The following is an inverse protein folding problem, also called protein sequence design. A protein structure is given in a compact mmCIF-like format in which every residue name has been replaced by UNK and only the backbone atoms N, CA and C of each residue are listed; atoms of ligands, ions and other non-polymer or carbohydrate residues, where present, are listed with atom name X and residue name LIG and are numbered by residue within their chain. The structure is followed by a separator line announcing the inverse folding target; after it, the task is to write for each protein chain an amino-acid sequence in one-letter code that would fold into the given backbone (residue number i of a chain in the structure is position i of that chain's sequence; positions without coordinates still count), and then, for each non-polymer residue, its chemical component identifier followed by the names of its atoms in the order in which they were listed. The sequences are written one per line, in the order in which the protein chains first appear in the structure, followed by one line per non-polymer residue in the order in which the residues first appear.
data_IF_622967406611
#
_entry.id   IF_622967406611
#
_cell.length_a   1.000
_cell.length_b   1.000
_cell.length_c   1.000
_cell.angle_alpha   90.00
_cell.angle_beta   90.00
_cell.angle_gamma   90.00
#
_symmetry.space_group_name_H-M   'P 1'
#
loop_
_entity.id
_entity.type
_entity.pdbx_description
1 polymer ?
#
# COMPACT_ATOMS: atom_id res chain seq x y z
N UNK A 1 13.40 20.27 -0.41
CA UNK A 1 14.37 18.87 0.72
C UNK A 1 13.99 18.65 2.38
N UNK A 2 14.24 17.65 2.63
CA UNK A 2 13.91 17.36 4.04
C UNK A 2 14.35 16.61 4.39
N UNK A 3 14.66 16.60 6.12
CA UNK A 3 15.52 15.72 6.57
C UNK A 3 14.91 14.63 7.22
N UNK A 4 15.42 13.59 7.28
CA UNK A 4 15.16 11.77 7.40
C UNK A 4 15.75 11.82 9.06
N UNK A 5 15.27 10.84 9.88
CA UNK A 5 15.46 10.30 11.04
C UNK A 5 17.02 10.15 11.29
N UNK A 6 17.78 10.19 10.31
CA UNK A 6 19.32 9.47 10.43
C UNK A 6 19.60 11.06 10.04
N UNK A 7 19.53 12.24 9.61
CA UNK A 7 20.06 13.61 9.82
C UNK A 7 20.21 13.78 8.03
N UNK A 8 20.13 13.07 7.52
CA UNK A 8 20.43 13.48 6.05
C UNK A 8 19.11 14.11 5.37
N UNK A 9 19.85 15.26 4.41
CA UNK A 9 18.51 15.87 3.85
C UNK A 9 18.24 15.08 1.97
N UNK A 10 17.47 14.72 1.98
CA UNK A 10 16.81 13.78 0.86
C UNK A 10 15.72 15.09 0.12
N UNK A 11 16.18 15.23 -1.55
CA UNK A 11 15.33 15.81 -1.82
C UNK A 11 13.99 15.09 -2.59
N UNK A 12 12.75 15.29 -2.42
CA UNK A 12 11.59 14.73 -2.33
C UNK A 12 10.48 15.29 -2.58
N UNK A 13 9.13 15.09 -3.73
CA UNK A 13 8.73 15.20 -3.74
C UNK A 13 6.79 14.83 -3.22
N UNK A 14 6.33 15.72 -2.44
CA UNK A 14 5.28 15.33 -1.76
C UNK A 14 4.32 14.84 -2.92
N UNK A 15 3.12 13.95 -3.13
CA UNK A 15 2.76 13.12 -3.92
C UNK A 15 1.30 13.47 -3.20
N UNK A 16 0.64 12.74 -1.71
CA UNK A 16 -0.57 12.93 -1.15
C UNK A 16 -0.44 13.00 0.54
N UNK A 17 -1.36 14.33 0.84
CA UNK A 17 -1.56 14.38 1.91
C UNK A 17 -2.41 12.82 2.74
N UNK A 18 -1.90 12.71 3.71
CA UNK A 18 -2.26 11.59 4.52
C UNK A 18 -3.51 12.41 5.36
N UNK A 19 -4.66 12.16 4.90
CA UNK A 19 -6.19 12.42 5.48
C UNK A 19 -6.16 13.89 6.17
N UNK A 20 -5.48 14.56 5.09
CA UNK A 20 -5.08 16.38 5.76
C UNK A 20 -4.66 16.51 6.75
N UNK A 21 -3.87 15.84 7.60
CA UNK A 21 -3.28 15.96 8.51
C UNK A 21 -1.79 16.88 8.72
N UNK A 22 -1.15 17.22 7.36
CA UNK A 22 -0.20 18.43 6.61
C UNK A 22 0.60 17.02 7.30
N UNK A 23 0.85 15.74 6.79
CA UNK A 23 1.80 14.65 6.51
C UNK A 23 1.39 14.09 5.26
N UNK A 24 2.79 13.83 4.63
CA UNK A 24 2.78 13.60 3.43
C UNK A 24 3.27 12.47 2.84
N UNK A 25 2.99 11.60 1.87
CA UNK A 25 3.92 10.54 1.26
C UNK A 25 4.01 11.33 0.18
N UNK A 26 4.86 10.43 -0.33
CA UNK A 26 5.70 11.32 -1.77
C UNK A 26 7.07 10.19 -2.18
N UNK A 27 7.86 10.49 -3.15
CA UNK A 27 9.01 9.97 -3.87
C UNK A 27 10.09 10.64 -3.95
N UNK A 28 11.65 10.42 -3.37
CA UNK A 28 12.68 10.95 -4.13
C UNK A 28 12.89 10.98 -5.58
N UNK A 29 14.09 11.50 -6.16
CA UNK A 29 14.17 11.24 -7.57
C UNK A 29 14.91 9.90 -8.29
N UNK A 30 14.25 8.92 -7.03
CA UNK A 30 14.98 7.75 -7.26
C UNK A 30 14.01 6.92 -7.27
N UNK A 31 12.73 7.50 -7.12
CA UNK A 31 11.25 6.70 -7.24
C UNK A 31 11.31 5.75 -5.94
N UNK A 32 12.65 6.15 -4.48
CA UNK A 32 11.44 5.56 -3.51
C UNK A 32 10.75 6.24 -2.67
N UNK A 33 9.64 5.79 -1.98
CA UNK A 33 8.76 5.96 -1.37
C UNK A 33 9.16 6.74 0.33
N UNK A 34 8.51 7.69 0.33
CA UNK A 34 8.62 8.36 1.80
C UNK A 34 7.15 8.63 2.39
N UNK A 35 7.60 8.26 3.95
CA UNK A 35 6.41 9.23 4.79
C UNK A 35 6.83 10.48 5.70
N UNK A 36 6.91 11.38 5.75
CA UNK A 36 6.04 12.83 6.58
C UNK A 36 5.97 12.13 7.82
N UNK A 37 6.71 12.41 9.00
CA UNK A 37 6.20 12.26 10.05
C UNK A 37 6.76 13.30 10.93
N UNK A 38 6.77 13.53 12.21
CA UNK A 38 7.25 14.44 13.36
C UNK A 38 8.33 13.99 13.81
N UNK A 39 9.21 12.77 13.21
CA UNK A 39 10.45 12.74 13.36
C UNK A 39 11.58 13.03 11.93
N UNK A 40 10.66 13.86 10.65
CA UNK A 40 11.39 13.50 9.88
C UNK A 40 10.99 12.61 9.24
N UNK A 41 11.55 12.66 7.94
CA UNK A 41 11.24 11.69 6.63
C UNK A 41 11.37 9.82 6.68
N UNK A 42 10.76 8.94 6.63
CA UNK A 42 10.96 7.71 7.36
C UNK A 42 10.41 7.12 5.31
N UNK A 43 11.69 6.22 5.34
CA UNK A 43 11.22 5.18 4.16
C UNK A 43 10.55 4.60 4.77
N UNK A 44 9.59 4.01 3.23
CA UNK A 44 8.21 3.05 3.62
C UNK A 44 8.75 1.30 3.56
N UNK A 45 10.01 1.47 3.63
CA UNK A 45 10.93 -0.06 4.02
C UNK A 45 10.69 0.14 5.33
N UNK A 46 10.81 1.07 6.58
CA UNK A 46 11.27 1.13 7.42
C UNK A 46 10.15 0.71 8.20
N UNK A 47 8.90 1.00 7.79
CA UNK A 47 7.41 1.83 8.36
C UNK A 47 6.41 2.67 7.33
N UNK A 48 5.22 2.13 7.56
CA UNK A 48 3.95 2.53 6.61
C UNK A 48 2.64 2.26 7.33
N UNK A 49 2.42 2.88 8.61
CA UNK A 49 0.95 2.29 9.21
C UNK A 49 0.60 3.53 8.79
N UNK A 50 1.33 4.79 9.03
CA UNK A 50 0.99 6.39 8.27
C UNK A 50 0.44 5.91 7.03
N UNK A 51 0.51 5.45 6.13
CA UNK A 51 -0.13 5.10 4.66
C UNK A 51 -1.40 4.30 4.66
N UNK A 52 -1.93 3.54 5.62
CA UNK A 52 -3.02 2.58 5.83
C UNK A 52 -4.24 3.68 5.60
N UNK A 53 -4.54 4.91 5.98
CA UNK A 53 -5.93 5.68 6.00
C UNK A 53 -5.92 6.01 4.35
N UNK A 54 -5.13 5.79 3.41
CA UNK A 54 -5.16 5.93 1.90
C UNK A 54 -6.34 4.53 2.06
N UNK A 55 -6.40 3.95 2.61
CA UNK A 55 -7.73 2.57 1.78
C UNK A 55 -8.73 3.09 2.10
N UNK A 56 -8.90 3.78 2.78
CA UNK A 56 -10.11 4.58 2.87
C UNK A 56 -10.66 5.43 1.72
N UNK A 57 -10.56 5.39 0.54
CA UNK A 57 -10.62 5.97 -0.75
C UNK A 57 -10.88 4.76 -1.72
N UNK A 58 -11.49 4.97 -2.54
CA UNK A 58 -11.59 3.81 -3.47
C UNK A 58 -9.82 3.76 -4.35
N UNK A 59 -9.65 2.25 -4.95
CA UNK A 59 -8.50 2.12 -5.09
C UNK A 59 -8.67 2.22 -6.37
N UNK A 60 -9.61 2.59 -7.38
CA UNK A 60 -9.39 3.72 -8.41
C UNK A 60 -9.02 5.23 -8.42
N UNK A 61 -9.79 5.41 -7.76
CA UNK A 61 -9.47 7.18 -7.53
C UNK A 61 -7.83 7.51 -6.87
N UNK A 62 -7.70 6.35 -6.36
CA UNK A 62 -6.13 6.47 -5.77
C UNK A 62 -4.88 6.61 -6.91
N UNK A 63 -5.49 5.54 -7.62
CA UNK A 63 -4.39 5.15 -8.93
C UNK A 63 -4.45 6.08 -9.77
N UNK A 64 -5.70 6.83 -10.31
CA UNK A 64 -6.27 8.11 -10.88
C UNK A 64 -5.51 9.19 -10.47
N UNK A 65 -5.28 9.53 -9.47
CA UNK A 65 -4.94 10.64 -8.40
C UNK A 65 -3.63 10.53 -8.49
N UNK A 66 -2.88 9.48 -8.37
CA UNK A 66 -1.18 9.13 -8.37
C UNK A 66 -0.86 9.39 -9.58
N UNK A 67 -1.26 8.92 -10.81
CA UNK A 67 -0.74 8.83 -12.17
C UNK A 67 -0.84 10.33 -12.77
N UNK A 68 -2.04 10.89 -12.14
CA UNK A 68 -1.84 12.55 -12.69
C UNK A 68 -0.92 13.18 -11.86
N UNK A 69 -0.62 12.95 -10.35
CA UNK A 69 0.30 13.73 -9.62
C UNK A 69 1.42 13.41 -10.22
N UNK A 70 1.93 12.32 -10.58
CA UNK A 70 3.40 11.46 -11.27
C UNK A 70 3.68 12.11 -12.33
N UNK A 71 2.86 12.01 -13.49
CA UNK A 71 2.76 13.17 -14.57
C UNK A 71 3.07 15.02 -14.99
N UNK A 72 2.27 15.67 -13.65
CA UNK A 72 2.39 16.52 -13.16
C UNK A 72 4.07 17.02 -12.25
N UNK A 73 4.33 15.95 -11.99
CA UNK A 73 6.07 16.32 -11.14
C UNK A 73 7.03 16.08 -11.99
N UNK A 74 6.94 15.94 -13.02
CA UNK A 74 8.16 15.61 -14.40
C UNK A 74 9.17 13.74 -13.19
N UNK A 75 8.17 13.26 -12.66
CA UNK A 75 8.70 12.43 -12.29
C UNK A 75 8.96 10.69 -13.00
N UNK A 76 10.02 9.88 -13.42
CA UNK A 76 10.20 9.03 -14.22
C UNK A 76 8.58 8.16 -14.00
N UNK A 77 7.95 7.88 -15.23
CA UNK A 77 6.84 7.46 -14.88
C UNK A 77 6.58 6.23 -14.73
N UNK A 78 7.93 5.48 -14.46
CA UNK A 78 8.07 4.01 -13.79
C UNK A 78 8.30 4.31 -12.05
N UNK A 79 7.51 5.03 -11.72
CA UNK A 79 7.64 5.07 -10.02
C UNK A 79 6.81 3.88 -9.48
N UNK A 80 7.48 3.29 -8.29
CA UNK A 80 7.20 1.83 -8.15
C UNK A 80 5.65 1.72 -7.35
N UNK A 81 4.52 2.41 -8.09
CA UNK A 81 3.36 2.22 -7.92
C UNK A 81 2.71 1.52 -7.61
N UNK A 82 2.68 -0.27 -8.03
CA UNK A 82 2.64 -1.68 -8.18
C UNK A 82 3.18 -1.86 -6.85
N UNK A 83 4.75 -1.74 -6.52
CA UNK A 83 5.08 -2.26 -4.75
C UNK A 83 4.67 -1.36 -3.90
N UNK A 84 4.18 0.36 -4.16
CA UNK A 84 3.54 0.99 -3.14
C UNK A 84 2.37 0.60 -2.98
N UNK A 85 1.50 0.29 -4.11
CA UNK A 85 0.09 -0.65 -3.51
C UNK A 85 0.11 -2.23 -3.11
N UNK A 86 1.45 -2.80 -3.27
CA UNK A 86 1.47 -4.24 -2.79
C UNK A 86 1.96 -3.91 -1.29
N UNK A 87 2.71 -3.10 -0.94
CA UNK A 87 3.06 -2.78 0.47
C UNK A 87 2.01 -2.04 0.98
N UNK A 88 1.15 -1.52 0.74
CA UNK A 88 0.01 -0.90 1.84
C UNK A 88 -1.33 -2.16 2.21
N UNK A 89 -1.20 -2.77 1.15
CA UNK A 89 -2.16 -4.26 1.50
C UNK A 89 -1.32 -4.97 2.13
N UNK A 90 -0.31 -4.84 2.09
CA UNK A 90 0.46 -6.03 2.69
C UNK A 90 0.25 -5.26 4.89
N UNK A 91 0.74 -3.81 4.63
CA UNK A 91 0.64 -3.39 6.02
C UNK A 91 -1.03 -3.57 6.39
N UNK A 92 -1.77 -3.80 5.90
CA UNK A 92 -3.33 -3.62 6.04
C UNK A 92 -3.69 -5.02 6.72
N UNK A 93 -3.43 -5.81 6.25
CA UNK A 93 -3.61 -7.24 6.38
C UNK A 93 -2.48 -8.12 7.69
N UNK A 94 -1.75 -7.06 8.12
CA UNK A 94 -0.94 -7.56 9.32
C UNK A 94 -1.38 -6.32 10.52
N UNK A 95 -2.03 -5.53 9.94
CA UNK A 95 -3.23 -4.57 10.80
C UNK A 95 -4.25 -5.27 11.81
N UNK A 96 -5.05 -3.85 11.93
CA UNK A 96 -6.24 -4.11 12.70
C UNK A 96 -7.39 -4.95 11.73
N UNK A 97 -8.49 -5.28 12.36
CA UNK A 97 -9.74 -5.95 11.28
C UNK A 97 -10.08 -5.08 10.65
N UNK A 98 -9.73 -3.45 11.09
CA UNK A 98 -10.47 -2.77 10.08
C UNK A 98 -9.53 -2.44 9.18
N UNK A 99 -7.87 -2.04 8.55
CA UNK A 99 -7.36 -2.56 7.74
C UNK A 99 -7.44 -3.31 7.04
N UNK A 100 -7.34 -5.03 7.50
CA UNK A 100 -7.21 -5.75 6.93
C UNK A 100 -8.21 -6.17 5.98
N UNK A 101 -9.83 -5.40 6.39
CA UNK A 101 -10.92 -4.87 5.47
C UNK A 101 -10.68 -4.19 4.34
N UNK A 102 -10.39 -3.41 4.33
CA UNK A 102 -9.96 -2.48 3.22
C UNK A 102 -9.10 -2.89 2.27
N UNK A 103 -7.86 -3.77 2.94
CA UNK A 103 -6.96 -3.73 2.15
C UNK A 103 -7.61 -5.08 1.23
N UNK A 104 -8.24 -5.93 1.81
CA UNK A 104 -8.61 -7.14 0.96
C UNK A 104 -9.74 -6.46 -0.04
N UNK A 105 -10.49 -5.12 0.03
CA UNK A 105 -10.79 -4.82 -1.11
C UNK A 105 -10.23 -4.31 -1.89
N UNK A 106 -9.02 -3.57 -2.07
CA UNK A 106 -8.24 -3.32 -2.61
C UNK A 106 -7.34 -4.70 -3.10
N UNK A 107 -7.24 -5.34 -3.05
CA UNK A 107 -6.39 -6.53 -3.45
C UNK A 107 -6.84 -6.81 -4.98
N UNK A 108 -6.37 -7.00 -5.86
CA UNK A 108 -6.26 -7.31 -7.17
C UNK A 108 -5.74 -9.13 -6.94
N UNK A 109 -6.73 -9.78 -8.16
CA UNK A 109 -5.94 -11.32 -7.88
C UNK A 109 -5.04 -11.80 -8.80
N UNK A 110 -4.17 -10.79 -9.89
CA UNK A 110 -3.06 -10.95 -10.17
C UNK A 110 -2.11 -10.44 -9.23
N UNK A 111 -2.33 -9.75 -8.54
CA UNK A 111 -1.25 -9.15 -7.20
C UNK A 111 -0.82 -10.15 -6.18
N UNK A 112 -1.15 -11.07 -5.97
CA UNK A 112 -0.99 -12.16 -4.93
C UNK A 112 -0.14 -13.05 -5.39
N UNK A 113 0.70 -13.05 -4.21
CA UNK A 113 2.35 -13.85 -4.72
C UNK A 113 2.46 -15.06 -3.20
N UNK A 114 3.14 -15.94 -3.77
CA UNK A 114 2.79 -17.08 -2.49
C UNK A 114 2.75 -16.91 -1.19
N UNK A 115 3.83 -15.69 -0.74
CA UNK A 115 3.53 -15.69 0.85
C UNK A 115 2.39 -14.69 1.23
N UNK A 116 2.11 -14.03 0.21
CA UNK A 116 0.06 -13.59 0.58
C UNK A 116 -0.74 -14.43 0.53
N UNK A 117 -0.67 -15.03 -0.28
CA UNK A 117 -1.16 -16.05 -0.11
C UNK A 117 -1.58 -17.29 1.26
N UNK A 118 -0.11 -17.36 1.62
CA UNK A 118 -0.23 -18.31 3.12
C UNK A 118 -0.67 -17.31 4.10
N UNK A 119 -0.15 -16.16 3.83
CA UNK A 119 -0.47 -15.15 5.06
C UNK A 119 -2.31 -15.27 5.12
N UNK A 120 -3.28 -15.15 3.66
CA UNK A 120 -4.66 -15.20 3.93
C UNK A 120 -4.63 -16.31 3.93
N UNK A 121 -4.57 -17.46 3.87
CA UNK A 121 -4.89 -18.81 4.64
C UNK A 121 -4.67 -19.08 5.48
N UNK A 122 -4.00 -18.35 6.19
CA UNK A 122 -3.73 -18.46 7.97
C UNK A 122 -4.64 -18.03 8.98
N UNK A 123 -5.27 -16.55 7.85
CA UNK A 123 -6.00 -15.67 8.33
C UNK A 123 -7.50 -16.18 8.25
N UNK A 124 -8.00 -16.52 7.40
CA UNK A 124 -9.11 -18.00 6.81
C UNK A 124 -9.15 -18.89 7.82
N UNK A 125 -8.25 -19.75 8.42
CA UNK A 125 -8.30 -20.81 9.31
C UNK A 125 -8.34 -20.41 10.51
N UNK A 126 -7.26 -18.93 11.12
CA UNK A 126 -7.30 -18.71 12.55
C UNK A 126 -8.51 -18.10 12.87
N UNK A 127 -9.46 -17.47 12.34
CA UNK A 127 -10.83 -16.38 12.72
C UNK A 127 -10.76 -15.88 13.54
N UNK A 128 -9.30 -15.15 13.19
CA UNK A 128 -9.20 -13.60 13.91
C UNK A 128 -10.28 -12.69 13.43
N UNK A 129 -10.47 -12.56 11.63
CA UNK A 129 -11.34 -11.40 11.05
C UNK A 129 -12.69 -12.39 10.97
N UNK A 130 -13.60 -11.06 10.57
CA UNK A 130 -14.81 -11.28 10.42
C UNK A 130 -15.26 -12.10 9.64
N UNK A 131 -16.07 -12.86 9.05
CA UNK A 131 -16.79 -13.95 8.18
C UNK A 131 -16.32 -13.35 7.16
N UNK A 132 -17.21 -11.93 6.79
CA UNK A 132 -17.11 -10.92 5.25
C UNK A 132 -15.41 -10.94 4.70
N UNK A 133 -14.19 -10.74 5.56
CA UNK A 133 -12.99 -10.74 5.19
C UNK A 133 -12.91 -11.99 4.48
N UNK A 134 -13.19 -13.29 5.63
CA UNK A 134 -12.35 -14.76 5.39
C UNK A 134 -13.24 -14.96 3.98
N UNK A 135 -14.50 -14.56 3.78
CA UNK A 135 -15.07 -15.00 2.14
C UNK A 135 -14.45 -14.69 1.29
N UNK A 136 -13.83 -12.97 1.67
CA UNK A 136 -13.44 -12.30 0.07
C UNK A 136 -12.30 -12.83 -0.03
N UNK A 137 -11.34 -13.18 1.06
CA UNK A 137 -10.32 -13.63 0.94
C UNK A 137 -9.89 -14.92 0.27
N UNK A 138 -10.68 -15.67 0.86
CA UNK A 138 -10.86 -16.88 -0.14
C UNK A 138 -11.40 -17.02 -1.38
N UNK A 139 -12.28 -16.02 -1.65
CA UNK A 139 -12.89 -15.99 -2.99
C UNK A 139 -11.51 -15.32 -3.75
N UNK A 140 -10.68 -14.68 -3.41
CA UNK A 140 -9.15 -13.95 -4.30
C UNK A 140 -8.46 -15.17 -4.54
N UNK A 141 -8.35 -16.08 -3.46
CA UNK A 141 -7.19 -16.70 -3.50
C UNK A 141 -7.82 -17.84 -4.20
N UNK A 142 -9.20 -18.24 -4.51
CA UNK A 142 -9.43 -19.58 -5.64
C UNK A 142 -9.33 -18.52 -6.73
N UNK A 143 -9.60 -17.19 -7.26
CA UNK A 143 -9.16 -16.40 -8.77
C UNK A 143 -7.99 -16.86 -9.15
N UNK A 144 -6.92 -16.31 -7.69
CA UNK A 144 -5.58 -16.20 -7.99
C UNK A 144 -5.15 -18.25 -8.51
N UNK A 145 -5.55 -19.00 -7.83
CA UNK A 145 -5.13 -20.21 -8.34
C UNK A 145 -5.72 -21.00 -9.27
N UNK A 146 -6.91 -19.80 -10.39
CA UNK A 146 -6.96 -20.54 -11.32
C UNK A 146 -6.76 -19.57 -12.36
N UNK A 147 -6.18 -18.01 -11.95
CA UNK A 147 -5.09 -17.78 -13.21
C UNK A 147 -3.97 -18.30 -13.43
N UNK A 148 -3.32 -19.08 -12.11
CA UNK A 148 -1.90 -19.51 -11.95
C UNK A 148 -2.05 -21.08 -12.89
N UNK A 149 -2.97 -21.74 -13.15
CA UNK A 149 -3.28 -23.10 -13.94
C UNK A 149 -3.60 -22.27 -15.53
N UNK A 150 -3.99 -21.49 -15.59
CA UNK A 150 -4.11 -20.82 -16.85
C UNK A 150 -3.01 -20.42 -17.64
N UNK A 151 -2.01 -20.28 -17.28
CA UNK A 151 -0.32 -19.47 -17.41
C UNK A 151 0.60 -20.66 -17.56
#
# INVERSE_FOLDING_TARGET
MKKTKGGNYIEWTPIFDIKNTGYFAGVDKEGNWYTDTAEGLKSLEEGGVGLLPILEMKRTEFEFYLSKKIKSADLKTDVRLPELVHKIIRLSIGGSSYWAELGIEWLKESEIDSDLESQLNYLIENKKHSQNFRHKAFTKIKRYERLKISR
#
